data_IF_203982917754
#
_entry.id   IF_203982917754
#
_cell.length_a   1.000
_cell.length_b   1.000
_cell.length_c   1.000
_cell.angle_alpha   90.00
_cell.angle_beta   90.00
_cell.angle_gamma   90.00
#
_symmetry.space_group_name_H-M   'P 1'
#
loop_
_entity.id
_entity.type
_entity.pdbx_description
1 polymer ?
#
# COMPACT_ATOMS: atom_id res chain seq x y z
N UNK A 1 3.45 5.64 5.98
CA UNK A 1 2.95 4.55 5.30
C UNK A 1 1.45 5.37 5.13
N UNK A 2 0.91 4.99 4.40
CA UNK A 2 -0.68 5.86 4.41
C UNK A 2 -1.53 5.05 4.93
N UNK A 3 -2.62 5.96 5.70
CA UNK A 3 -3.53 5.61 6.55
C UNK A 3 -4.44 4.88 5.26
N UNK A 4 -5.41 3.99 5.94
CA UNK A 4 -6.67 3.37 4.84
C UNK A 4 -7.76 4.56 4.26
N UNK A 5 -8.41 4.72 3.14
CA UNK A 5 -8.64 6.16 2.46
C UNK A 5 -10.20 5.71 2.99
N UNK A 6 -10.56 5.32 4.21
CA UNK A 6 -11.75 5.49 4.57
C UNK A 6 -13.04 6.37 4.98
N UNK A 7 -13.02 7.58 4.05
CA UNK A 7 -13.67 9.22 4.76
C UNK A 7 -15.27 8.72 4.10
N UNK A 8 -15.98 8.42 5.41
CA UNK A 8 -17.63 9.27 4.99
C UNK A 8 -17.73 10.55 5.42
N UNK A 9 -18.09 11.20 4.42
CA UNK A 9 -19.12 13.10 4.26
C UNK A 9 -20.03 12.62 4.41
N UNK A 10 -21.03 13.46 5.66
CA UNK A 10 -22.07 13.82 6.17
C UNK A 10 -22.30 14.71 5.87
N UNK A 11 -23.58 15.34 5.65
CA UNK A 11 -24.38 16.44 5.38
C UNK A 11 -25.50 16.54 6.81
N UNK A 12 -25.09 17.35 7.46
CA UNK A 12 -25.50 17.73 8.73
C UNK A 12 -26.74 18.54 8.68
N UNK A 13 -28.25 18.21 9.65
CA UNK A 13 -29.45 18.89 9.84
C UNK A 13 -29.58 19.39 11.27
N UNK A 14 -29.15 20.86 11.65
CA UNK A 14 -29.22 20.69 12.77
C UNK A 14 -31.15 21.64 12.84
N UNK A 15 -31.32 21.36 14.56
CA UNK A 15 -32.73 22.35 14.87
C UNK A 15 -31.73 22.53 16.90
N UNK A 16 -32.01 23.69 16.71
CA UNK A 16 -32.00 24.31 17.68
C UNK A 16 -32.92 24.66 18.52
N UNK A 17 -33.38 24.26 19.84
CA UNK A 17 -34.54 24.50 20.29
C UNK A 17 -34.08 25.20 21.48
N UNK A 18 -34.98 25.72 22.89
CA UNK A 18 -34.47 26.67 24.05
C UNK A 18 -34.91 28.04 23.32
N UNK A 19 -34.85 29.01 24.83
CA UNK A 19 -34.69 30.37 25.19
C UNK A 19 -33.43 31.10 23.73
N UNK A 20 -32.40 30.41 24.49
CA UNK A 20 -30.92 31.28 24.36
C UNK A 20 -30.32 29.56 23.15
N UNK A 21 -28.77 30.45 22.37
CA UNK A 21 -28.38 29.97 21.65
C UNK A 21 -27.08 29.18 22.75
N UNK A 22 -26.71 27.90 22.65
CA UNK A 22 -25.83 27.31 23.32
C UNK A 22 -24.52 27.82 23.31
N UNK A 23 -23.74 27.50 24.05
CA UNK A 23 -22.37 28.15 24.10
C UNK A 23 -21.62 27.16 22.89
N UNK A 24 -21.75 25.65 22.97
CA UNK A 24 -20.97 24.36 22.27
C UNK A 24 -21.81 23.71 21.77
N UNK A 25 -21.45 23.20 20.79
CA UNK A 25 -22.29 21.97 20.13
C UNK A 25 -21.10 21.15 19.32
N UNK A 26 -20.67 19.79 20.45
CA UNK A 26 -19.50 19.45 20.23
C UNK A 26 -19.67 18.08 20.01
N UNK A 27 -18.74 17.28 18.80
CA UNK A 27 -18.67 16.21 18.72
C UNK A 27 -17.27 15.29 19.53
N UNK A 28 -18.08 14.00 20.21
CA UNK A 28 -17.04 13.56 20.94
C UNK A 28 -17.21 12.24 20.47
N UNK A 29 -15.82 11.56 20.64
CA UNK A 29 -15.82 9.81 19.74
C UNK A 29 -14.05 9.59 20.04
N UNK A 30 -13.93 8.66 19.84
CA UNK A 30 -13.02 7.59 20.61
C UNK A 30 -11.69 7.92 19.41
N UNK A 31 -10.66 9.26 19.73
CA UNK A 31 -9.67 9.20 19.18
C UNK A 31 -8.56 8.20 18.46
N UNK A 32 -8.75 6.96 19.26
CA UNK A 32 -8.36 5.68 18.54
C UNK A 32 -8.45 5.32 17.33
N UNK A 33 -9.66 5.17 17.11
CA UNK A 33 -10.69 4.66 15.96
C UNK A 33 -10.91 5.88 14.88
N UNK A 34 -11.20 7.26 15.39
CA UNK A 34 -11.64 8.18 14.61
C UNK A 34 -10.81 9.46 14.31
N UNK A 35 -11.18 10.12 13.09
CA UNK A 35 -10.70 11.52 13.13
C UNK A 35 -11.64 12.12 12.38
N UNK A 36 -11.98 13.91 12.61
CA UNK A 36 -13.83 13.71 12.56
C UNK A 36 -12.74 15.25 11.64
N UNK A 37 -13.01 15.87 10.55
CA UNK A 37 -12.98 17.26 9.91
C UNK A 37 -10.95 17.19 9.80
N UNK A 38 -10.46 16.17 10.38
CA UNK A 38 -8.67 16.42 10.45
C UNK A 38 -8.63 16.53 11.55
N UNK A 39 -9.53 16.28 12.84
CA UNK A 39 -9.44 16.73 14.21
C UNK A 39 -9.64 15.38 15.23
N UNK A 40 -8.99 14.80 15.91
CA UNK A 40 -8.91 13.96 16.91
C UNK A 40 -9.82 14.40 18.14
N UNK A 41 -10.74 15.51 18.06
CA UNK A 41 -11.66 15.91 19.23
C UNK A 41 -11.43 15.66 20.99
N UNK A 42 -10.49 15.98 20.65
CA UNK A 42 -9.21 16.48 22.06
C UNK A 42 -10.10 18.08 22.76
N UNK A 43 -9.38 17.66 23.86
CA UNK A 43 -10.12 19.36 24.27
C UNK A 43 -8.65 20.15 24.22
N UNK A 44 -7.87 20.01 23.34
CA UNK A 44 -6.68 21.25 22.63
C UNK A 44 -7.71 20.94 20.98
N UNK A 45 -8.40 19.92 20.68
CA UNK A 45 -8.53 20.42 19.09
C UNK A 45 -10.14 19.71 18.99
N UNK A 46 -10.90 20.37 19.75
CA UNK A 46 -11.94 20.13 19.10
C UNK A 46 -13.15 20.11 18.46
N UNK A 47 -13.94 19.23 17.87
CA UNK A 47 -14.98 19.10 16.32
C UNK A 47 -15.95 19.45 16.88
N UNK A 48 -16.68 21.37 16.61
CA UNK A 48 -17.30 22.18 16.77
C UNK A 48 -18.27 21.82 15.48
N UNK A 49 -19.96 21.99 15.58
CA UNK A 49 -20.71 22.19 15.23
C UNK A 49 -21.10 23.91 14.96
N UNK A 50 -20.49 24.58 14.01
CA UNK A 50 -20.64 26.24 14.16
C UNK A 50 -22.22 26.78 13.95
N UNK A 51 -23.24 26.00 13.10
CA UNK A 51 -24.28 26.64 13.45
C UNK A 51 -25.05 25.94 14.85
N UNK A 52 -25.59 27.75 15.65
CA UNK A 52 -25.78 27.52 17.01
C UNK A 52 -26.96 28.10 17.20
N UNK A 53 -27.69 28.83 16.09
CA UNK A 53 -28.36 29.68 15.93
C UNK A 53 -30.26 29.10 16.65
N UNK A 54 -30.98 29.73 17.11
CA UNK A 54 -32.47 29.19 17.64
C UNK A 54 -32.92 28.73 16.17
N UNK A 55 -33.78 28.32 16.02
CA UNK A 55 -35.41 27.97 15.19
C UNK A 55 -34.86 26.50 14.66
N UNK A 56 -35.37 26.23 13.62
CA UNK A 56 -36.56 25.17 12.68
C UNK A 56 -35.19 24.80 11.88
N UNK A 57 -35.63 23.54 11.84
CA UNK A 57 -34.49 22.75 10.87
C UNK A 57 -33.94 23.06 9.96
N UNK A 58 -32.34 23.13 9.74
CA UNK A 58 -31.99 23.91 8.28
C UNK A 58 -30.65 22.79 8.29
N UNK A 59 -29.76 22.95 7.19
CA UNK A 59 -28.63 22.49 6.65
C UNK A 59 -27.51 23.62 7.11
N UNK A 60 -26.35 22.52 8.43
CA UNK A 60 -25.29 23.40 9.03
C UNK A 60 -24.55 23.40 7.90
N UNK A 61 -24.98 24.68 6.80
CA UNK A 61 -24.09 24.90 5.71
C UNK A 61 -22.49 25.32 5.60
N UNK A 62 -22.02 25.43 6.68
CA UNK A 62 -20.23 25.39 7.25
C UNK A 62 -20.00 23.79 7.58
N UNK A 63 -20.76 22.94 7.81
CA UNK A 63 -19.97 22.08 9.13
C UNK A 63 -20.72 20.54 8.07
N UNK A 64 -20.14 19.97 6.74
CA UNK A 64 -19.74 18.65 6.57
C UNK A 64 -18.77 18.19 7.50
N UNK A 65 -19.42 16.90 7.85
CA UNK A 65 -18.84 16.05 8.60
C UNK A 65 -18.22 15.14 8.33
N UNK A 66 -16.99 15.10 7.89
CA UNK A 66 -16.08 14.06 7.08
C UNK A 66 -15.27 13.02 8.55
N UNK A 67 -15.59 12.04 8.55
CA UNK A 67 -15.63 10.74 9.38
C UNK A 67 -15.04 9.97 9.08
N UNK A 68 -13.41 10.00 9.41
CA UNK A 68 -12.10 9.06 8.41
C UNK A 68 -12.12 8.49 10.27
N UNK A 69 -12.24 7.11 9.44
CA UNK A 69 -12.03 5.73 10.09
C UNK A 69 -10.35 5.07 10.24
N UNK A 70 -9.65 5.81 11.04
CA UNK A 70 -8.14 5.66 11.12
C UNK A 70 -7.64 3.98 11.84
N UNK A 71 -8.25 3.59 12.39
CA UNK A 71 -8.22 1.82 12.97
C UNK A 71 -9.07 0.85 12.80
N UNK A 72 -9.42 -0.14 13.25
CA UNK A 72 -10.12 -1.06 12.89
C UNK A 72 -10.76 -1.16 14.87
N UNK A 73 -12.04 -1.31 14.64
CA UNK A 73 -12.33 -2.06 16.02
C UNK A 73 -13.25 -3.22 15.87
N UNK A 74 -13.38 -3.51 17.04
CA UNK A 74 -14.53 -5.34 17.17
C UNK A 74 -15.36 -4.96 17.97
N UNK A 75 -15.59 -3.58 18.68
CA UNK A 75 -16.95 -3.72 19.21
C UNK A 75 -17.67 -1.74 18.80
N UNK A 76 -18.99 -1.83 18.98
CA UNK A 76 -19.76 -0.92 18.56
C UNK A 76 -18.86 0.46 19.55
N UNK A 77 -19.00 1.49 18.24
CA UNK A 77 -18.28 2.66 18.47
C UNK A 77 -19.66 3.46 18.31
N UNK A 78 -19.50 4.31 19.55
CA UNK A 78 -20.66 5.96 19.18
C UNK A 78 -19.54 6.69 18.92
N UNK A 79 -19.69 7.77 18.38
CA UNK A 79 -19.88 9.25 18.32
C UNK A 79 -21.05 10.20 18.26
N UNK A 80 -20.19 10.98 19.71
CA UNK A 80 -21.55 11.67 20.49
C UNK A 80 -21.49 13.18 19.88
N UNK A 81 -22.61 13.41 19.91
CA UNK A 81 -23.03 14.48 20.01
C UNK A 81 -23.52 15.51 21.23
N UNK A 82 -22.98 16.31 21.57
CA UNK A 82 -23.24 17.15 23.20
C UNK A 82 -23.56 18.73 23.05
N UNK A 83 -24.22 19.28 23.60
CA UNK A 83 -24.90 20.40 23.61
C UNK A 83 -23.90 20.86 24.97
N UNK A 84 -23.88 22.33 24.66
CA UNK A 84 -23.10 23.08 26.26
C UNK A 84 -24.35 23.94 26.34
N UNK A 85 -25.27 24.05 27.01
CA UNK A 85 -26.12 25.32 27.35
C UNK A 85 -25.09 26.92 27.19
N UNK A 86 -26.26 27.63 27.49
CA UNK A 86 -25.05 28.61 27.43
C UNK A 86 -25.07 29.26 29.16
N UNK A 87 -23.68 29.78 29.08
CA UNK A 87 -23.11 30.11 30.27
C UNK A 87 -22.61 28.74 31.35
N UNK A 88 -22.65 27.66 30.46
CA UNK A 88 -21.94 26.38 30.69
C UNK A 88 -20.20 26.35 30.57
N UNK A 89 -20.18 27.14 29.61
CA UNK A 89 -18.19 27.11 29.26
C UNK A 89 -17.39 28.05 30.19
N UNK A 90 -17.67 28.65 30.75
CA UNK A 90 -17.45 29.69 32.01
C UNK A 90 -16.83 28.97 33.47
N UNK A 91 -17.88 27.72 33.29
CA UNK A 91 -17.73 26.49 34.63
C UNK A 91 -16.24 25.66 34.49
N UNK A 92 -15.57 25.23 35.71
CA UNK A 92 -14.67 24.02 35.75
C UNK A 92 -15.51 23.18 34.59
N UNK A 93 -14.48 22.39 33.97
CA UNK A 93 -14.78 21.06 33.14
C UNK A 93 -15.39 19.99 33.77
N UNK A 94 -15.41 19.76 35.04
CA UNK A 94 -16.26 18.97 35.87
C UNK A 94 -17.87 19.26 35.79
N UNK A 95 -17.77 20.75 36.13
CA UNK A 95 -19.45 21.19 35.82
C UNK A 95 -20.00 21.20 34.50
N UNK A 96 -18.92 21.45 33.27
CA UNK A 96 -19.64 21.57 32.09
C UNK A 96 -19.79 20.15 31.64
N UNK A 97 -19.05 19.30 32.42
CA UNK A 97 -18.86 17.89 31.62
C UNK A 97 -20.66 17.25 32.11
N UNK A 98 -21.04 17.85 33.69
CA UNK A 98 -22.04 17.55 34.05
C UNK A 98 -23.69 18.37 33.61
N UNK A 99 -23.29 19.30 33.04
CA UNK A 99 -24.57 20.28 32.14
C UNK A 99 -24.64 19.76 30.94
N UNK A 100 -23.61 20.10 30.32
CA UNK A 100 -24.05 19.28 28.61
C UNK A 100 -25.06 18.25 28.72
N UNK A 101 -25.82 18.46 27.64
CA UNK A 101 -26.92 16.98 27.10
C UNK A 101 -26.45 16.33 25.90
N UNK A 102 -26.80 15.39 25.62
CA UNK A 102 -26.35 14.37 24.44
C UNK A 102 -27.53 15.03 23.46
N UNK A 103 -27.50 15.74 22.49
CA UNK A 103 -28.23 16.10 21.46
C UNK A 103 -28.16 15.22 20.16
N UNK A 104 -27.35 14.38 20.42
CA UNK A 104 -27.70 12.99 18.67
C UNK A 104 -25.89 11.71 19.12
N UNK A 105 -26.53 10.98 18.50
CA UNK A 105 -25.20 9.73 18.20
C UNK A 105 -25.06 9.01 16.76
N UNK A 106 -24.51 8.81 16.81
CA UNK A 106 -23.89 7.78 15.39
C UNK A 106 -23.47 6.59 15.99
N UNK A 107 -24.40 6.00 15.43
CA UNK A 107 -23.58 4.33 16.14
C UNK A 107 -22.49 4.14 14.79
N UNK A 108 -21.73 3.72 15.20
CA UNK A 108 -20.68 2.79 14.02
C UNK A 108 -20.54 1.25 14.27
N UNK A 109 -20.71 0.42 13.21
CA UNK A 109 -21.17 -0.62 13.74
C UNK A 109 -19.19 -1.61 13.07
N UNK A 110 -18.89 -2.31 14.42
CA UNK A 110 -18.02 -3.23 13.47
C UNK A 110 -18.47 -3.93 12.13
N UNK A 111 -16.82 -3.83 11.50
CA UNK A 111 -17.28 -4.62 10.15
C UNK A 111 -17.54 -6.14 10.23
N UNK A 112 -18.71 -6.38 10.09
CA UNK A 112 -19.40 -8.01 10.39
C UNK A 112 -19.59 -8.98 8.69
N UNK A 113 -19.12 -9.76 8.41
CA UNK A 113 -19.21 -10.96 7.11
C UNK A 113 -20.63 -11.33 7.69
N UNK A 114 -21.21 -11.23 8.86
CA UNK A 114 -22.39 -12.12 8.79
C UNK A 114 -23.41 -11.95 10.16
N UNK A 115 -24.53 -11.80 9.80
CA UNK A 115 -25.36 -11.86 11.20
C UNK A 115 -25.46 -13.15 12.43
N UNK A 116 -24.96 -12.52 13.61
CA UNK A 116 -24.56 -13.52 14.55
C UNK A 116 -22.91 -14.12 14.49
N UNK A 117 -22.41 -13.62 13.90
CA UNK A 117 -20.79 -14.18 14.03
C UNK A 117 -19.74 -12.56 15.09
N UNK A 118 -18.68 -13.25 15.59
CA UNK A 118 -17.69 -12.33 15.96
C UNK A 118 -17.57 -11.21 15.48
N UNK A 119 -17.43 -9.81 14.95
CA UNK A 119 -16.12 -8.96 14.26
C UNK A 119 -15.12 -9.62 13.53
N UNK A 120 -14.78 -9.81 12.77
CA UNK A 120 -14.05 -9.82 11.79
C UNK A 120 -13.13 -8.65 11.18
N UNK A 121 -11.76 -8.90 11.60
CA UNK A 121 -10.67 -8.25 10.98
C UNK A 121 -10.79 -8.36 9.83
N UNK A 122 -11.30 -7.79 8.60
CA UNK A 122 -11.65 -8.03 7.35
C UNK A 122 -10.05 -7.54 6.53
N UNK A 123 -9.60 -6.64 6.98
CA UNK A 123 -7.98 -6.07 6.65
C UNK A 123 -7.09 -7.81 6.73
N UNK A 124 -6.55 -8.53 5.63
CA UNK A 124 -5.86 -9.82 6.16
C UNK A 124 -4.36 -8.76 6.42
N UNK A 125 -3.30 -9.21 7.29
CA UNK A 125 -1.86 -8.59 7.01
C UNK A 125 -1.48 -9.48 5.77
N UNK A 126 -0.51 -8.83 5.41
CA UNK A 126 0.41 -9.63 4.58
C UNK A 126 2.09 -8.90 4.60
N UNK A 127 2.55 -9.68 4.93
CA UNK A 127 4.34 -9.43 4.92
C UNK A 127 4.98 -9.31 3.56
N UNK A 128 5.82 -8.14 2.91
CA UNK A 128 6.10 -8.11 2.26
C UNK A 128 7.76 -7.94 2.34
N UNK A 129 8.96 -8.91 1.56
CA UNK A 129 10.27 -8.21 1.73
C UNK A 129 10.58 -7.80 0.37
N UNK A 130 11.58 -6.83 0.10
CA UNK A 130 12.22 -6.17 -0.70
C UNK A 130 13.62 -6.41 -1.06
N UNK A 131 13.70 -7.62 -1.83
CA UNK A 131 15.05 -7.66 -2.19
C UNK A 131 15.75 -7.13 -3.41
N UNK A 132 16.85 -6.50 -3.12
CA UNK A 132 17.34 -5.81 -4.04
C UNK A 132 18.47 -6.68 -4.86
N UNK A 133 18.39 -6.66 -5.74
CA UNK A 133 19.22 -7.95 -6.65
C UNK A 133 19.96 -7.41 -7.54
N UNK A 134 21.41 -7.91 -7.25
CA UNK A 134 22.24 -7.49 -7.71
C UNK A 134 22.35 -8.43 -9.07
N UNK A 135 22.91 -8.22 -10.23
CA UNK A 135 23.24 -8.78 -11.26
C UNK A 135 24.38 -8.32 -12.40
N UNK A 136 25.12 -9.45 -13.23
CA UNK A 136 26.27 -8.55 -14.08
C UNK A 136 26.17 -9.58 -15.01
N UNK A 137 24.95 -9.01 -16.59
CA UNK A 137 24.37 -9.61 -17.42
C UNK A 137 25.46 -9.25 -18.61
N UNK A 138 25.86 -8.05 -18.80
CA UNK A 138 26.56 -7.66 -19.82
C UNK A 138 28.38 -7.21 -19.39
N UNK A 139 28.92 -7.75 -18.40
CA UNK A 139 30.34 -6.75 -17.82
C UNK A 139 29.70 -5.97 -16.84
N UNK A 140 28.79 -5.51 -17.00
CA UNK A 140 28.52 -4.34 -15.99
C UNK A 140 27.54 -4.71 -14.59
N UNK A 141 28.07 -4.67 -13.42
CA UNK A 141 27.41 -4.64 -12.59
C UNK A 141 26.38 -3.64 -11.85
N UNK A 142 25.21 -4.16 -11.70
CA UNK A 142 23.87 -2.83 -11.33
C UNK A 142 22.76 -3.65 -10.34
N UNK A 143 22.08 -3.16 -9.35
CA UNK A 143 21.32 -3.51 -8.25
C UNK A 143 20.36 -2.81 -8.60
N UNK A 144 19.35 -3.46 -8.70
CA UNK A 144 17.70 -2.98 -8.56
C UNK A 144 17.37 -2.09 -7.29
N UNK A 145 16.31 -1.45 -7.11
CA UNK A 145 16.31 -0.76 -6.06
C UNK A 145 14.30 -0.58 -5.99
N UNK A 146 14.16 -0.18 -5.10
CA UNK A 146 12.57 -0.15 -4.63
C UNK A 146 12.69 1.37 -3.58
N UNK A 147 11.87 2.41 -4.47
CA UNK A 147 11.96 3.65 -4.41
C UNK A 147 10.71 3.64 -3.03
N UNK A 148 10.46 4.75 -1.94
CA UNK A 148 9.59 4.80 -1.21
C UNK A 148 7.97 5.27 -1.43
N UNK A 149 8.15 6.03 -3.35
CA UNK A 149 7.19 6.60 -3.80
C UNK A 149 6.17 5.01 -3.92
N UNK A 150 6.95 4.11 -4.30
CA UNK A 150 6.36 2.90 -4.60
C UNK A 150 5.89 2.03 -3.65
N UNK A 151 6.23 2.20 -2.40
CA UNK A 151 5.74 1.57 -1.28
C UNK A 151 4.27 2.14 -1.00
N UNK A 152 4.27 3.58 -1.63
CA UNK A 152 3.23 3.95 -0.97
C UNK A 152 2.20 3.90 -1.63
N UNK A 153 2.12 4.01 -3.34
CA UNK A 153 1.20 3.18 -4.18
C UNK A 153 0.74 2.19 -4.21
N UNK A 154 1.88 1.15 -3.81
CA UNK A 154 1.39 -0.42 -3.61
C UNK A 154 0.57 -0.27 -2.36
N UNK A 155 0.77 0.10 -1.03
CA UNK A 155 -0.02 0.41 -0.27
C UNK A 155 -1.61 0.68 -0.59
N UNK A 156 -1.63 1.77 -1.19
CA UNK A 156 -2.29 2.55 -1.71
C UNK A 156 -3.54 0.93 -2.58
N UNK A 157 -2.80 0.86 -3.12
CA UNK A 157 -3.34 -0.82 -3.90
C UNK A 157 -3.99 -1.36 -3.32
N UNK A 158 -2.77 -2.08 -2.38
CA UNK A 158 -3.45 -3.35 -1.54
C UNK A 158 -4.59 -3.11 -0.59
N UNK A 159 -4.86 -1.89 -0.18
CA UNK A 159 -5.90 -1.28 0.58
C UNK A 159 -7.66 -1.12 -0.16
N UNK A 160 -7.16 -1.57 -1.31
CA UNK A 160 -8.68 -1.80 -2.72
C UNK A 160 -9.08 -2.94 -2.27
N UNK A 161 -8.12 -4.07 -2.17
CA UNK A 161 -8.27 -5.51 -1.72
C UNK A 161 -8.44 -5.94 -0.50
N UNK A 162 -8.78 -4.91 0.75
CA UNK A 162 -8.51 -5.01 2.16
C UNK A 162 -7.04 -5.70 2.79
N UNK A 163 -5.91 -5.37 2.29
CA UNK A 163 -4.86 -6.01 2.35
C UNK A 163 -3.86 -4.71 3.45
N UNK A 164 -3.31 -4.99 4.25
CA UNK A 164 -2.32 -4.01 4.83
C UNK A 164 -1.18 -5.08 4.81
N UNK A 165 0.05 -4.36 3.76
CA UNK A 165 1.48 -4.49 3.39
C UNK A 165 2.37 -4.33 4.61
N UNK A 166 2.98 -5.16 5.51
CA UNK A 166 4.12 -5.27 6.62
C UNK A 166 5.28 -5.20 5.55
N UNK A 167 5.73 -4.32 5.52
CA UNK A 167 6.78 -3.66 4.26
C UNK A 167 8.24 -4.18 5.37
N UNK A 168 8.56 -4.44 4.50
CA UNK A 168 10.34 -4.39 5.78
C UNK A 168 11.72 -4.97 4.17
N UNK A 169 13.08 -4.02 4.37
CA UNK A 169 13.55 -4.47 3.27
C UNK A 169 14.34 -5.46 3.52
N UNK A 170 14.67 -6.38 2.71
CA UNK A 170 15.66 -7.81 2.90
C UNK A 170 16.95 -7.20 3.44
N UNK A 171 17.63 -7.37 4.01
CA UNK A 171 18.92 -7.52 5.04
C UNK A 171 19.72 -8.55 5.25
N UNK A 172 20.93 -9.29 4.39
CA UNK A 172 21.31 -10.02 4.87
C UNK A 172 22.02 -10.25 6.31
N UNK A 173 22.93 -11.26 6.52
CA UNK A 173 23.98 -11.78 7.98
C UNK A 173 24.87 -10.36 7.91
N UNK A 174 25.30 -9.56 7.03
CA UNK A 174 26.53 -8.47 7.36
C UNK A 174 25.58 -7.44 7.05
N UNK A 175 24.02 -6.98 6.92
CA UNK A 175 23.40 -5.58 7.01
C UNK A 175 23.43 -4.99 5.80
N UNK A 176 24.21 -6.02 4.69
CA UNK A 176 23.34 -5.47 2.93
C UNK A 176 22.27 -5.73 2.57
N UNK A 177 21.80 -5.09 2.08
CA UNK A 177 19.85 -5.10 1.39
C UNK A 177 20.10 -6.17 0.29
N UNK A 178 21.29 -6.52 -0.46
CA UNK A 178 21.80 -7.41 -1.99
C UNK A 178 21.42 -8.79 -1.42
N UNK A 179 20.53 -9.55 -2.78
CA UNK A 179 20.73 -10.92 -3.21
C UNK A 179 21.92 -10.89 -4.61
N UNK A 180 22.89 -10.95 -4.24
CA UNK A 180 23.74 -11.17 -5.70
C UNK A 180 23.84 -12.33 -6.56
N UNK A 181 23.29 -11.75 -7.41
CA UNK A 181 23.58 -12.92 -8.78
C UNK A 181 24.88 -12.74 -9.58
N UNK A 182 25.68 -11.93 -9.40
CA UNK A 182 26.64 -11.51 -10.38
C UNK A 182 27.78 -12.40 -11.02
N UNK A 183 27.78 -13.43 -9.89
CA UNK A 183 28.24 -14.92 -10.64
C UNK A 183 27.51 -15.78 -10.59
N UNK A 184 26.48 -16.01 -10.95
CA UNK A 184 25.18 -16.92 -11.41
C UNK A 184 24.93 -17.18 -12.88
N UNK A 185 25.43 -17.73 -13.43
CA UNK A 185 25.94 -17.96 -15.05
C UNK A 185 24.24 -18.30 -15.61
N UNK A 186 23.28 -18.31 -15.01
CA UNK A 186 22.19 -18.21 -15.31
C UNK A 186 21.59 -16.51 -15.49
N UNK A 187 22.07 -15.52 -15.40
CA UNK A 187 21.82 -14.27 -15.40
C UNK A 187 23.26 -13.01 -15.95
N UNK A 188 24.03 -14.34 -16.62
CA UNK A 188 25.85 -13.68 -17.41
C UNK A 188 25.65 -13.83 -18.61
N UNK A 189 26.02 -12.99 -20.16
CA UNK A 189 26.05 -13.01 -21.01
C UNK A 189 27.92 -13.38 -21.14
N UNK A 190 28.52 -14.31 -21.92
CA UNK A 190 29.72 -14.20 -21.73
C UNK A 190 29.87 -14.96 -23.17
N UNK A 191 30.90 -13.98 -23.35
CA UNK A 191 31.56 -13.98 -24.62
C UNK A 191 32.89 -14.83 -24.58
N UNK A 192 32.81 -15.53 -26.10
CA UNK A 192 33.87 -16.44 -26.24
C UNK A 192 35.17 -15.27 -26.98
N UNK A 193 36.17 -15.30 -26.28
CA UNK A 193 37.60 -13.88 -26.41
C UNK A 193 37.97 -14.44 -28.20
N UNK A 194 37.89 -15.48 -28.40
CA UNK A 194 38.52 -15.79 -30.10
C UNK A 194 37.30 -15.83 -31.48
N UNK A 195 35.87 -16.30 -30.93
CA UNK A 195 35.25 -15.87 -32.19
C UNK A 195 33.89 -15.00 -31.92
N UNK A 196 33.90 -14.35 -30.38
CA UNK A 196 32.92 -13.32 -30.27
C UNK A 196 31.75 -13.58 -30.03
N UNK A 197 31.60 -15.10 -30.17
CA UNK A 197 29.86 -15.90 -30.17
C UNK A 197 29.73 -15.66 -28.49
N UNK A 198 28.30 -15.08 -28.22
CA UNK A 198 28.02 -14.42 -26.98
C UNK A 198 26.90 -15.91 -26.41
N UNK A 199 27.33 -16.47 -25.02
CA UNK A 199 26.49 -17.38 -24.67
C UNK A 199 25.51 -17.00 -23.67
N UNK A 200 24.05 -16.54 -23.65
CA UNK A 200 22.84 -16.24 -22.94
C UNK A 200 22.89 -17.15 -21.51
N UNK A 201 23.16 -16.55 -20.69
CA UNK A 201 21.93 -17.37 -19.29
C UNK A 201 21.26 -17.80 -19.12
N UNK A 202 20.24 -18.67 -18.90
CA UNK A 202 19.14 -18.89 -18.76
C UNK A 202 17.96 -18.19 -19.14
N UNK A 203 18.20 -17.47 -18.06
CA UNK A 203 17.23 -16.15 -17.72
C UNK A 203 17.17 -14.59 -18.75
N UNK A 204 18.32 -14.58 -19.34
CA UNK A 204 19.19 -14.15 -20.46
C UNK A 204 17.66 -14.31 -21.48
N UNK A 205 17.62 -12.99 -22.01
CA UNK A 205 17.20 -13.21 -23.36
C UNK A 205 17.76 -13.20 -24.40
N UNK A 206 17.81 -14.12 -25.68
CA UNK A 206 18.51 -14.16 -26.54
C UNK A 206 17.55 -13.95 -27.49
N UNK A 207 17.50 -13.40 -28.66
CA UNK A 207 16.06 -13.14 -29.91
C UNK A 207 16.06 -13.82 -30.63
N UNK A 208 16.98 -14.66 -31.57
CA UNK A 208 17.25 -15.71 -32.64
C UNK A 208 16.66 -17.14 -31.34
N UNK A 209 16.81 -17.21 -30.38
CA UNK A 209 17.04 -18.37 -29.98
C UNK A 209 15.37 -18.56 -28.94
N UNK A 210 14.94 -17.39 -28.67
CA UNK A 210 13.75 -17.31 -27.81
C UNK A 210 12.57 -17.07 -28.63
N UNK A 211 12.95 -16.40 -29.82
CA UNK A 211 11.60 -16.20 -30.98
C UNK A 211 12.18 -16.19 -32.09
N UNK A 212 12.86 -17.57 -32.82
CA UNK A 212 13.32 -17.37 -34.34
C UNK A 212 11.87 -17.38 -35.20
N UNK A 213 10.66 -17.34 -34.85
CA UNK A 213 10.05 -17.06 -36.52
C UNK A 213 9.90 -15.48 -36.52
N UNK A 214 9.79 -14.56 -35.28
CA UNK A 214 9.64 -13.58 -35.34
C UNK A 214 10.95 -12.80 -35.77
N UNK A 215 11.89 -13.13 -35.13
CA UNK A 215 12.91 -12.71 -35.82
C UNK A 215 13.61 -13.22 -36.86
N UNK A 216 12.95 -14.46 -37.77
CA UNK A 216 13.80 -14.49 -39.39
C UNK A 216 12.63 -13.41 -40.28
N UNK A 217 11.24 -12.85 -39.22
CA UNK A 217 10.63 -12.40 -39.80
C UNK A 217 11.10 -10.34 -40.15
N UNK A 218 11.69 -10.45 -39.07
CA UNK A 218 11.97 -9.12 -38.95
C UNK A 218 10.84 -8.13 -37.99
N UNK A 219 10.06 -8.50 -36.96
CA UNK A 219 8.86 -7.92 -36.39
C UNK A 219 9.15 -7.35 -35.45
N UNK A 220 10.28 -7.61 -35.19
CA UNK A 220 11.18 -7.07 -33.45
C UNK A 220 12.08 -6.32 -33.74
N UNK A 221 11.72 -5.00 -34.27
CA UNK A 221 12.83 -3.88 -34.56
C UNK A 221 13.27 -3.18 -33.39
N UNK A 222 11.90 -3.62 -32.14
CA UNK A 222 12.49 -2.27 -30.85
C UNK A 222 12.42 -3.45 -29.57
N UNK A 223 12.82 -4.86 -29.41
CA UNK A 223 13.78 -5.65 -28.54
C UNK A 223 14.89 -5.73 -28.64
N UNK A 224 15.64 -5.90 -27.58
CA UNK A 224 16.74 -6.07 -27.67
C UNK A 224 17.49 -7.48 -27.03
N UNK A 225 18.53 -7.85 -27.14
CA UNK A 225 19.25 -9.30 -26.86
C UNK A 225 19.52 -8.77 -24.94
N UNK A 226 20.07 -9.57 -24.07
CA UNK A 226 20.54 -9.23 -22.90
C UNK A 226 19.64 -8.62 -21.51
N UNK A 227 18.53 -8.43 -22.37
CA UNK A 227 16.82 -8.08 -21.05
C UNK A 227 16.62 -9.41 -20.42
N UNK A 228 15.92 -9.29 -19.10
CA UNK A 228 15.75 -10.27 -18.26
C UNK A 228 14.24 -10.92 -19.08
N UNK A 229 14.89 -12.38 -18.89
CA UNK A 229 13.86 -13.87 -19.66
C UNK A 229 12.66 -14.04 -18.45
N UNK A 230 12.10 -13.19 -17.94
CA UNK A 230 11.18 -13.71 -16.58
C UNK A 230 10.40 -15.26 -16.89
N UNK A 231 9.75 -14.63 -18.35
CA UNK A 231 8.80 -15.83 -18.58
C UNK A 231 8.88 -16.86 -19.35
N UNK A 232 10.77 -17.63 -19.02
CA UNK A 232 11.33 -18.29 -19.42
C UNK A 232 10.25 -19.77 -19.36
N UNK A 233 10.07 -20.55 -20.01
CA UNK A 233 9.48 -21.64 -19.81
C UNK A 233 8.52 -22.32 -18.71
N UNK A 234 7.61 -21.44 -18.48
CA UNK A 234 6.60 -22.00 -17.32
C UNK A 234 7.31 -21.06 -16.08
N UNK A 235 7.37 -19.87 -16.30
CA UNK A 235 7.84 -18.56 -15.17
C UNK A 235 8.76 -19.50 -14.15
N UNK A 236 9.95 -20.17 -14.45
CA UNK A 236 10.79 -20.74 -13.73
C UNK A 236 11.98 -20.05 -12.63
N UNK A 237 12.42 -18.61 -13.60
CA UNK A 237 12.96 -17.55 -13.29
C UNK A 237 12.44 -17.96 -11.12
N UNK A 238 11.03 -17.08 -11.41
CA UNK A 238 10.73 -16.72 -10.05
C UNK A 238 10.96 -17.79 -8.80
N UNK A 239 10.84 -19.16 -9.30
CA UNK A 239 11.28 -20.75 -8.93
C UNK A 239 12.31 -20.38 -7.93
N UNK A 240 13.23 -20.50 -8.89
CA UNK A 240 14.89 -20.54 -9.19
C UNK A 240 15.19 -18.79 -7.53
N UNK A 241 14.40 -17.85 -8.13
CA UNK A 241 15.40 -17.14 -7.05
C UNK A 241 14.63 -17.32 -5.68
N UNK A 242 13.46 -17.28 -5.77
CA UNK A 242 12.42 -17.84 -4.23
C UNK A 242 13.55 -19.06 -3.49
N UNK A 243 13.78 -19.91 -4.48
CA UNK A 243 14.64 -21.62 -3.98
C UNK A 243 16.23 -20.33 -3.21
N UNK A 244 16.63 -20.44 -4.20
CA UNK A 244 18.04 -19.65 -4.14
C UNK A 244 18.45 -18.83 -2.64
N UNK A 245 16.99 -17.54 -2.97
CA UNK A 245 17.27 -16.55 -1.71
C UNK A 245 16.82 -17.17 -0.41
N UNK A 246 15.71 -18.17 -0.52
CA UNK A 246 15.41 -18.95 0.83
C UNK A 246 16.56 -19.91 1.71
N UNK A 247 17.83 -20.53 0.78
CA UNK A 247 18.46 -20.98 0.93
C UNK A 247 19.90 -20.55 1.70
N UNK A 248 19.89 -19.25 1.36
CA UNK A 248 20.76 -18.13 2.18
C UNK A 248 20.78 -18.22 3.74
N UNK A 249 21.57 -18.42 4.42
CA UNK A 249 21.53 -18.63 6.08
C UNK A 249 20.76 -17.65 6.22
N UNK A 250 19.86 -17.38 7.14
CA UNK A 250 19.13 -16.65 7.49
C UNK A 250 17.85 -15.82 6.83
N UNK A 251 17.67 -16.79 6.02
CA UNK A 251 16.83 -16.10 4.76
C UNK A 251 15.32 -16.99 4.95
N UNK A 252 15.45 -18.05 5.69
CA UNK A 252 14.63 -18.81 6.21
C UNK A 252 13.04 -18.22 6.99
N UNK A 253 13.64 -17.17 7.50
CA UNK A 253 12.37 -16.48 8.17
C UNK A 253 11.46 -15.44 7.33
N UNK A 254 12.01 -15.39 6.14
CA UNK A 254 11.04 -14.88 4.69
C UNK A 254 10.04 -16.10 4.26
N UNK A 255 10.01 -16.84 4.35
CA UNK A 255 9.53 -18.32 3.66
C UNK A 255 7.82 -17.36 3.65
N UNK A 256 7.71 -17.25 4.69
CA UNK A 256 5.68 -16.67 4.84
C UNK A 256 5.83 -15.18 4.09
N UNK A 257 7.20 -14.49 3.56
CA UNK A 257 6.55 -13.45 3.53
C UNK A 257 6.33 -13.41 1.36
N UNK A 258 5.73 -12.34 0.94
CA UNK A 258 5.73 -12.08 -0.32
C UNK A 258 7.06 -11.67 -0.51
N UNK A 259 8.11 -12.04 -1.10
CA UNK A 259 8.91 -11.58 -1.69
C UNK A 259 8.89 -10.99 -2.91
N UNK A 260 9.60 -10.10 -2.85
CA UNK A 260 9.82 -9.34 -3.83
C UNK A 260 11.28 -8.80 -4.27
N UNK A 261 11.46 -9.27 -5.56
CA UNK A 261 12.69 -9.51 -6.53
C UNK A 261 12.86 -8.36 -7.01
N UNK A 262 13.84 -7.01 -6.95
CA UNK A 262 13.37 -5.73 -7.40
C UNK A 262 14.86 -5.99 -8.45
N UNK A 263 14.86 -6.02 -9.56
CA UNK A 263 15.93 -5.95 -10.63
C UNK A 263 16.41 -4.07 -11.64
N UNK A 264 17.85 -4.13 -11.75
CA UNK A 264 17.36 -3.28 -12.49
C UNK A 264 17.25 -3.08 -13.63
N UNK A 265 17.54 -4.25 -14.68
CA UNK A 265 17.54 -4.29 -15.83
C UNK A 265 16.28 -4.58 -16.12
N UNK A 266 15.99 -4.43 -17.64
CA UNK A 266 14.41 -4.46 -18.39
C UNK A 266 14.56 -5.67 -18.95
N UNK A 267 12.90 -6.02 -18.22
CA UNK A 267 12.75 -7.53 -19.27
C UNK A 267 12.78 -7.38 -21.09
N UNK A 268 12.85 -8.55 -21.24
CA UNK A 268 12.71 -8.47 -22.59
C UNK A 268 11.67 -8.53 -23.59
N UNK A 269 10.15 -8.25 -22.89
CA UNK A 269 9.44 -7.52 -23.19
C UNK A 269 9.36 -6.07 -23.62
N UNK A 270 10.01 -5.62 -22.92
CA UNK A 270 9.50 -3.78 -22.81
C UNK A 270 10.26 -3.37 -24.31
N UNK A 271 9.43 -2.23 -25.04
CA UNK A 271 9.69 -1.68 -26.00
C UNK A 271 10.01 -0.07 -25.40
N UNK A 272 11.46 0.21 -25.78
CA UNK A 272 11.84 1.43 -26.05
C UNK A 272 11.50 1.81 -27.07
N UNK A 273 10.72 3.23 -27.00
CA UNK A 273 10.23 4.41 -28.30
C UNK A 273 11.93 5.07 -28.27
N UNK A 274 12.22 5.46 -29.79
CA UNK A 274 12.74 6.25 -30.63
C UNK A 274 13.15 7.28 -29.61
N UNK A 275 11.94 8.55 -29.17
CA UNK A 275 11.62 9.47 -27.92
C UNK A 275 12.24 8.99 -26.42
N UNK A 276 13.03 8.29 -25.96
CA UNK A 276 13.00 7.74 -25.22
C UNK A 276 12.52 7.28 -24.21
N UNK A 277 11.15 7.45 -24.48
CA UNK A 277 10.36 6.59 -23.18
C UNK A 277 10.35 5.26 -23.81
N UNK A 278 9.21 4.69 -22.62
CA UNK A 278 9.48 2.66 -22.45
C UNK A 278 7.75 2.61 -22.42
N UNK A 279 7.28 1.24 -22.85
CA UNK A 279 6.40 0.84 -22.72
C UNK A 279 7.08 -1.32 -22.55
N UNK A 280 6.42 -1.28 -21.71
CA UNK A 280 6.41 -2.91 -21.27
C UNK A 280 5.88 -3.21 -19.71
N UNK A 281 6.48 -4.54 -19.22
CA UNK A 281 5.59 -5.19 -18.27
C UNK A 281 6.53 -4.58 -16.80
N UNK A 282 6.88 -3.34 -16.36
CA UNK A 282 7.61 -2.95 -15.16
C UNK A 282 7.70 -4.37 -13.87
N UNK A 283 6.84 -5.45 -13.91
CA UNK A 283 6.50 -6.37 -12.46
C UNK A 283 5.81 -7.34 -13.04
N UNK A 284 5.87 -8.39 -12.88
CA UNK A 284 5.15 -9.32 -12.63
C UNK A 284 4.81 -10.49 -11.28
N UNK A 285 3.97 -11.30 -11.58
CA UNK A 285 3.34 -11.57 -10.21
C UNK A 285 3.33 -13.41 -10.82
N UNK A 286 3.64 -14.34 -10.60
CA UNK A 286 3.79 -15.27 -11.32
C UNK A 286 2.35 -16.40 -10.58
N UNK A 287 1.73 -16.08 -9.68
CA UNK A 287 0.49 -16.22 -9.16
C UNK A 287 0.40 -15.59 -7.31
N UNK A 288 -0.17 -15.14 -7.46
CA UNK A 288 -0.74 -14.57 -6.33
C UNK A 288 -0.90 -15.45 -5.11
N UNK A 289 -1.18 -16.50 -4.97
CA UNK A 289 -1.36 -17.66 -3.84
C UNK A 289 0.03 -18.24 -3.96
N UNK A 290 1.15 -18.14 -4.68
CA UNK A 290 2.71 -18.40 -4.59
C UNK A 290 3.44 -17.87 -3.82
N UNK A 291 2.53 -16.39 -3.66
CA UNK A 291 3.22 -14.99 -2.95
C UNK A 291 5.06 -14.94 -3.49
N UNK A 292 4.86 -14.48 -4.47
CA UNK A 292 6.40 -14.18 -5.76
C UNK A 292 5.80 -12.86 -6.54
N UNK A 293 6.93 -12.13 -6.38
CA UNK A 293 6.74 -11.40 -7.64
C UNK A 293 8.21 -10.38 -7.73
N UNK A 294 8.53 -9.99 -9.03
CA UNK A 294 9.23 -9.18 -9.63
C UNK A 294 9.11 -8.14 -9.84
N UNK A 295 9.72 -7.17 -9.43
CA UNK A 295 9.58 -5.41 -10.35
C UNK A 295 10.52 -5.13 -11.08
N UNK A 296 10.43 -4.11 -11.61
CA UNK A 296 11.22 -3.60 -12.70
C UNK A 296 11.66 -2.41 -12.21
#
# INVERSE_FOLDING_TARGET
MPKPPFEAELRTLVEVGGTDAPDQIRIVFDKRYFEINGLDGSDANPVLISDKALGAKREATADTIKIKCIEGFTTKQEIKVFVYPKGTLARPTAEQLFARKLAGKIIVLPNKNTTGQNAVKNIKEQKFVFVQVRTNINGIAVTGRFNPNENINLQNALYQFLIFGKFEDYSNSIGINEFDLTTDSKFTITTNPTTGAKTYGRFIYEKAVNDPVRAAAGLHTNTTDGGLNEDYTGKEMFTYLKTKFLALTGNSRYANHFIVFCFAELPYDMVVFPGGGYSGTLGQVQDIGKKKCMFI
#
